data_IF_420497676334
#
_entry.id   IF_420497676334
#
_cell.length_a   1.000
_cell.length_b   1.000
_cell.length_c   1.000
_cell.angle_alpha   90.00
_cell.angle_beta   90.00
_cell.angle_gamma   90.00
#
_symmetry.space_group_name_H-M   'P 1'
#
loop_
_entity.id
_entity.type
_entity.pdbx_description
1 polymer ?
#
# COMPACT_ATOMS: atom_id res chain seq x y z
N UNK A 1 -17.03 -21.94 -0.59
CA UNK A 1 -17.35 -21.56 0.80
C UNK A 1 -18.99 -20.62 0.73
N UNK A 2 -19.61 -20.55 1.10
CA UNK A 2 -20.67 -19.46 0.89
C UNK A 2 -20.09 -18.52 1.91
N UNK A 3 -20.95 -17.18 1.18
CA UNK A 3 -19.78 -15.76 1.72
C UNK A 3 -21.15 -14.58 1.43
N UNK A 4 -20.64 -13.89 2.23
CA UNK A 4 -21.77 -12.20 1.97
C UNK A 4 -20.74 -10.73 1.84
N UNK A 5 -20.90 -10.06 1.07
CA UNK A 5 -20.02 -9.07 1.22
C UNK A 5 -20.61 -7.89 1.81
N UNK A 6 -20.31 -6.80 2.65
CA UNK A 6 -20.94 -5.83 3.35
C UNK A 6 -19.83 -4.64 3.23
N UNK A 7 -20.71 -3.46 3.02
CA UNK A 7 -20.45 -2.38 2.70
C UNK A 7 -19.77 -1.59 3.80
N UNK A 8 -18.77 -1.03 4.05
CA UNK A 8 -17.88 -0.57 5.24
C UNK A 8 -17.96 -1.24 6.61
N UNK A 9 -17.73 -2.55 6.65
CA UNK A 9 -18.33 -3.88 7.21
C UNK A 9 -17.02 -4.21 8.45
N UNK A 10 -16.13 -3.37 8.47
CA UNK A 10 -15.08 -3.54 9.54
C UNK A 10 -15.47 -2.14 10.52
N UNK A 11 -16.34 -1.10 10.04
CA UNK A 11 -17.43 -0.29 10.82
C UNK A 11 -18.36 -0.96 11.54
N UNK A 12 -18.79 -2.02 11.24
CA UNK A 12 -20.14 -2.92 11.60
C UNK A 12 -19.85 -4.19 12.08
N UNK A 13 -18.43 -5.02 12.26
CA UNK A 13 -18.33 -6.25 12.73
C UNK A 13 -16.93 -6.04 13.01
N UNK A 14 -16.76 -6.85 13.96
CA UNK A 14 -15.28 -7.28 14.68
C UNK A 14 -14.47 -7.80 14.08
N UNK A 15 -14.94 -9.01 13.39
CA UNK A 15 -14.30 -10.06 12.77
C UNK A 15 -13.64 -9.34 11.31
N UNK A 16 -14.16 -8.73 10.75
CA UNK A 16 -14.12 -7.59 9.83
C UNK A 16 -12.97 -6.58 9.60
N UNK A 17 -13.22 -5.66 11.23
CA UNK A 17 -12.47 -5.18 11.69
C UNK A 17 -10.96 -5.73 12.47
N UNK A 18 -10.95 -6.80 12.73
CA UNK A 18 -9.85 -7.68 13.28
C UNK A 18 -8.89 -7.61 12.08
N UNK A 19 -9.60 -8.31 10.88
CA UNK A 19 -8.86 -9.05 9.47
C UNK A 19 -8.42 -7.63 9.39
N UNK A 20 -8.76 -6.07 8.85
CA UNK A 20 -8.50 -4.84 8.28
C UNK A 20 -7.21 -5.10 9.06
N UNK A 21 -7.23 -4.17 10.50
CA UNK A 21 -6.23 -4.40 11.30
C UNK A 21 -5.25 -5.03 10.59
N UNK A 22 -4.88 -6.46 10.33
CA UNK A 22 -3.82 -7.38 10.39
C UNK A 22 -3.46 -6.91 9.09
N UNK A 23 -4.50 -7.04 8.34
CA UNK A 23 -3.95 -6.62 7.15
C UNK A 23 -3.37 -5.33 6.75
N UNK A 24 -3.58 -3.94 7.00
CA UNK A 24 -2.79 -2.75 7.51
C UNK A 24 -1.25 -2.83 7.97
N UNK A 25 -1.41 -3.55 9.32
CA UNK A 25 -0.48 -3.69 9.77
C UNK A 25 1.08 -4.48 9.25
N UNK A 26 0.27 -5.46 8.54
CA UNK A 26 1.27 -6.38 7.63
C UNK A 26 1.97 -5.50 6.36
N UNK A 27 0.62 -4.89 5.68
CA UNK A 27 1.37 -3.96 4.61
C UNK A 27 2.43 -2.79 4.88
N UNK A 28 1.91 -2.17 6.08
CA UNK A 28 2.71 -1.33 6.38
C UNK A 28 4.19 -1.42 7.17
N UNK A 29 4.31 -2.75 7.57
CA UNK A 29 5.81 -3.39 7.43
C UNK A 29 6.48 -3.55 6.54
N UNK A 30 5.73 -4.39 5.38
CA UNK A 30 6.31 -4.47 4.37
C UNK A 30 6.88 -3.11 3.76
N UNK A 31 5.45 -1.99 3.76
CA UNK A 31 6.59 -1.16 2.83
C UNK A 31 7.88 -0.21 3.12
N UNK A 32 7.41 -0.63 4.78
CA UNK A 32 8.77 -0.01 5.25
C UNK A 32 10.24 -0.60 5.36
N UNK A 33 10.22 -2.17 5.10
CA UNK A 33 10.93 -3.10 4.94
C UNK A 33 11.44 -2.52 3.19
N UNK A 34 10.56 -2.62 2.08
CA UNK A 34 10.73 -1.80 0.76
C UNK A 34 11.56 -0.79 0.65
N UNK A 35 11.28 -0.23 2.19
CA UNK A 35 11.55 1.63 1.98
C UNK A 35 13.34 1.74 2.08
N UNK A 36 13.89 0.46 2.74
CA UNK A 36 14.95 0.20 3.24
C UNK A 36 16.15 -0.32 2.02
N UNK A 37 15.39 -1.46 1.18
CA UNK A 37 15.81 -1.37 -0.15
C UNK A 37 15.46 -0.58 -1.01
N UNK A 38 14.32 0.54 -1.58
CA UNK A 38 14.54 1.27 -2.45
C UNK A 38 13.64 2.98 -1.71
N UNK A 39 15.37 3.47 -1.30
CA UNK A 39 14.68 4.65 -0.29
C UNK A 39 14.66 5.57 -0.98
N UNK A 40 14.15 5.89 -2.16
CA UNK A 40 13.81 7.40 -3.16
C UNK A 40 12.72 7.37 -3.22
N UNK A 41 11.69 5.83 -3.12
CA UNK A 41 10.33 6.58 -3.45
C UNK A 41 9.62 6.92 -2.37
N UNK A 42 10.11 7.09 -0.82
CA UNK A 42 9.88 7.63 0.68
C UNK A 42 8.48 6.31 1.04
N UNK A 43 8.65 5.26 0.95
CA UNK A 43 7.11 3.86 1.12
C UNK A 43 7.15 4.14 2.14
N UNK A 44 8.25 4.35 3.50
CA UNK A 44 8.07 4.57 5.15
C UNK A 44 6.61 5.32 5.08
N UNK A 45 6.84 6.64 4.21
CA UNK A 45 5.65 7.46 5.35
C UNK A 45 4.35 7.40 3.71
N UNK A 46 4.60 6.99 2.81
CA UNK A 46 3.75 7.49 1.62
C UNK A 46 3.10 6.13 1.55
N UNK A 47 3.28 4.90 1.85
CA UNK A 47 3.14 3.31 1.82
C UNK A 47 2.58 3.24 0.42
N UNK A 48 3.12 3.53 -0.71
CA UNK A 48 2.94 3.47 -2.21
C UNK A 48 2.04 4.12 -3.02
N UNK A 49 1.50 5.20 -1.90
CA UNK A 49 0.22 6.05 -2.49
C UNK A 49 1.38 6.90 -3.45
N UNK A 50 0.39 7.54 -4.65
CA UNK A 50 0.96 8.21 -5.89
C UNK A 50 1.10 9.91 -4.80
N UNK A 51 2.16 10.23 -3.98
CA UNK A 51 2.12 11.19 -3.49
C UNK A 51 3.15 12.03 -4.16
N UNK A 52 3.25 13.26 -4.26
CA UNK A 52 4.30 14.45 -5.03
C UNK A 52 5.66 13.75 -4.94
N UNK A 53 6.08 13.50 -3.81
CA UNK A 53 7.53 13.06 -3.86
C UNK A 53 7.76 11.35 -4.56
N UNK A 54 6.90 10.62 -4.04
CA UNK A 54 6.55 9.47 -4.94
C UNK A 54 6.10 9.65 -6.49
N UNK A 55 5.49 10.35 -6.78
CA UNK A 55 6.09 10.63 -8.56
C UNK A 55 6.70 11.10 -9.03
N UNK A 56 7.94 12.11 -8.25
CA UNK A 56 8.88 12.63 -8.32
C UNK A 56 10.16 11.58 -8.66
N UNK A 57 10.48 10.95 -7.78
CA UNK A 57 11.24 10.10 -7.53
C UNK A 57 10.86 8.64 -8.51
N UNK A 58 9.81 8.51 -8.85
CA UNK A 58 9.43 7.45 -10.21
C UNK A 58 10.22 8.78 -11.88
N UNK A 59 9.95 9.69 -11.42
CA UNK A 59 10.94 10.44 -12.66
C UNK A 59 12.16 10.34 -12.90
N UNK A 60 13.10 10.28 -11.75
CA UNK A 60 14.23 10.69 -11.52
C UNK A 60 15.23 8.94 -11.03
N UNK A 61 14.16 7.89 -10.51
CA UNK A 61 14.95 6.37 -10.52
C UNK A 61 14.06 5.67 -11.40
N UNK A 62 12.77 6.15 -11.87
CA UNK A 62 12.26 5.17 -13.02
C UNK A 62 11.62 4.06 -12.03
N UNK A 63 10.95 3.04 -12.51
CA UNK A 63 9.85 2.17 -11.78
C UNK A 63 10.47 0.88 -11.31
N UNK A 64 10.12 -0.11 -10.27
CA UNK A 64 10.58 -0.58 -9.57
C UNK A 64 9.55 -2.42 -9.72
N UNK A 65 10.17 -3.63 -9.79
CA UNK A 65 9.34 -4.07 -9.45
C UNK A 65 8.53 -4.55 -9.40
N UNK A 66 7.88 -3.24 -7.92
CA UNK A 66 7.13 -3.67 -7.06
C UNK A 66 5.97 -2.62 -7.20
N UNK A 67 6.17 -1.88 -8.46
CA UNK A 67 5.37 -0.88 -8.68
C UNK A 67 4.29 -1.60 -9.75
N UNK A 68 2.72 -1.21 -9.59
CA UNK A 68 2.28 -1.89 -10.45
C UNK A 68 1.81 -1.26 -11.44
N UNK A 69 2.38 -1.35 -12.68
CA UNK A 69 2.25 -1.45 -14.30
C UNK A 69 0.89 -1.03 -14.79
N UNK A 70 -0.16 -1.52 -14.03
CA UNK A 70 -1.06 -1.33 -15.21
C UNK A 70 -1.80 -0.25 -14.54
N UNK A 71 -1.28 0.45 -13.31
CA UNK A 71 -1.32 1.71 -13.34
C UNK A 71 -0.99 2.79 -13.83
N UNK A 72 -1.82 3.97 -13.67
CA UNK A 72 -1.02 5.20 -14.64
C UNK A 72 -0.20 5.77 -13.47
N UNK A 73 1.09 5.58 -13.92
CA UNK A 73 2.64 5.90 -12.64
C UNK A 73 2.93 7.70 -12.52
N UNK A 74 2.11 8.30 -13.74
CA UNK A 74 2.58 9.86 -13.72
C UNK A 74 1.95 10.55 -14.32
#
# INVERSE_FOLDING_TARGET
>A
LPHTCIIGGDGLYRSIAAASILAKTFRDERMRELAEEYPAYGWSQNAGYPTAAHRAALREHGVTPHHRTGFRLL
#
